data_IF_332757767048
#
_entry.id   IF_332757767048
#
_cell.length_a   1.000
_cell.length_b   1.000
_cell.length_c   1.000
_cell.angle_alpha   90.00
_cell.angle_beta   90.00
_cell.angle_gamma   90.00
#
_symmetry.space_group_name_H-M   'P 1'
#
loop_
_entity.id
_entity.type
_entity.pdbx_description
1 polymer ?
#
# COMPACT_ATOMS: atom_id res chain seq x y z
N UNK A 1 -17.85 0.30 16.16
CA UNK A 1 -17.92 1.16 16.51
C UNK A 1 -16.40 1.64 17.10
N UNK A 2 -16.33 3.37 16.88
CA UNK A 2 -14.81 3.50 17.16
C UNK A 2 -14.48 3.92 19.14
N UNK A 3 -13.21 3.55 18.95
CA UNK A 3 -12.94 4.11 20.19
C UNK A 3 -12.74 5.44 20.81
N UNK A 4 -12.60 6.08 21.76
CA UNK A 4 -12.56 7.14 22.49
C UNK A 4 -11.35 7.85 21.64
N UNK A 5 -9.71 6.85 21.63
CA UNK A 5 -8.15 7.27 21.30
C UNK A 5 -8.72 7.76 19.46
N UNK A 6 -9.97 6.82 18.49
CA UNK A 6 -10.18 7.07 17.17
C UNK A 6 -11.12 8.15 16.94
N UNK A 7 -11.82 8.45 18.00
CA UNK A 7 -12.59 9.52 17.70
C UNK A 7 -12.19 10.82 18.00
N UNK A 8 -11.08 10.74 18.85
CA UNK A 8 -10.14 12.56 19.21
C UNK A 8 -8.97 12.40 18.62
N UNK A 9 -8.90 11.34 17.45
CA UNK A 9 -7.77 11.63 15.88
C UNK A 9 -8.53 12.08 15.20
N UNK A 10 -10.23 11.61 14.56
CA UNK A 10 -10.72 12.10 13.58
C UNK A 10 -11.17 13.51 14.23
N UNK A 11 -11.73 14.08 15.13
CA UNK A 11 -11.75 15.16 15.64
C UNK A 11 -10.70 16.05 15.55
N UNK A 12 -9.45 15.72 15.95
CA UNK A 12 -8.21 16.71 16.08
C UNK A 12 -7.86 17.04 14.48
N UNK A 13 -8.07 16.13 13.69
CA UNK A 13 -7.56 16.12 12.20
C UNK A 13 -8.57 17.17 11.57
N UNK A 14 -10.10 17.06 11.84
CA UNK A 14 -11.42 17.67 11.35
C UNK A 14 -11.02 19.16 11.95
N UNK A 15 -10.25 19.26 13.11
CA UNK A 15 -10.14 20.58 13.79
C UNK A 15 -9.28 21.32 12.85
N UNK A 16 -8.24 20.83 12.57
CA UNK A 16 -6.84 21.48 11.59
C UNK A 16 -7.14 21.66 10.43
N UNK A 17 -8.41 20.45 9.85
CA UNK A 17 -8.13 20.53 8.32
C UNK A 17 -8.86 21.67 7.54
N UNK A 18 -8.64 21.83 6.64
CA UNK A 18 -9.07 23.29 5.32
C UNK A 18 -11.02 23.11 5.54
N UNK A 19 -11.20 24.00 5.51
CA UNK A 19 -13.25 24.10 4.95
C UNK A 19 -13.49 23.02 4.66
N UNK A 20 -14.68 22.59 4.77
CA UNK A 20 -15.82 21.74 4.11
C UNK A 20 -16.05 21.99 2.48
N UNK A 21 -16.11 21.42 1.85
CA UNK A 21 -16.37 21.75 0.56
C UNK A 21 -17.17 21.20 0.10
N UNK A 22 -18.17 21.93 -0.64
CA UNK A 22 -19.62 21.82 -0.66
C UNK A 22 -19.74 20.92 -2.02
N UNK A 23 -18.64 21.16 -2.93
CA UNK A 23 -18.41 20.06 -3.94
C UNK A 23 -17.98 18.68 -3.95
N UNK A 24 -17.68 18.52 -2.72
CA UNK A 24 -16.10 17.09 -2.79
C UNK A 24 -17.07 16.35 -3.49
N UNK A 25 -16.34 15.27 -4.10
CA UNK A 25 -16.38 13.86 -5.32
C UNK A 25 -17.56 13.27 -3.63
N UNK A 26 -17.99 11.96 -4.51
CA UNK A 26 -18.59 10.90 -3.85
C UNK A 26 -17.36 10.28 -3.26
N UNK A 27 -17.89 9.45 -1.93
CA UNK A 27 -16.07 8.82 -1.45
C UNK A 27 -15.52 7.76 -2.22
N UNK A 28 -14.07 7.11 -2.81
CA UNK A 28 -13.55 6.36 -3.39
C UNK A 28 -13.72 5.77 -2.91
N UNK A 29 -13.00 4.13 -3.25
CA UNK A 29 -12.28 2.85 -2.42
C UNK A 29 -11.02 3.50 -2.00
N UNK A 30 -10.44 2.82 -0.88
CA UNK A 30 -9.20 3.15 -0.38
C UNK A 30 -8.45 1.57 -0.59
N UNK A 31 -7.42 1.49 -1.21
CA UNK A 31 -6.70 0.44 -1.54
C UNK A 31 -5.22 0.36 -0.27
N UNK A 32 -5.37 -1.00 0.06
CA UNK A 32 -4.00 -1.55 1.95
C UNK A 32 -3.39 -2.54 0.49
N UNK A 33 -2.15 -1.68 0.51
CA UNK A 33 -1.55 -2.80 -0.62
C UNK A 33 -0.33 -3.40 0.43
N UNK A 34 0.04 -4.65 0.39
CA UNK A 34 1.14 -5.48 0.87
C UNK A 34 1.44 -6.30 -0.18
N UNK A 35 2.50 -7.21 0.55
CA UNK A 35 2.92 -8.39 -0.36
C UNK A 35 2.50 -9.65 0.05
N UNK A 36 1.78 -10.26 -0.62
CA UNK A 36 1.41 -11.75 0.10
C UNK A 36 1.79 -12.76 0.35
N UNK A 37 3.28 -13.06 -0.15
CA UNK A 37 4.14 -14.21 -0.01
C UNK A 37 5.06 -14.03 1.12
N UNK A 38 5.48 -12.57 1.06
CA UNK A 38 6.40 -12.14 2.48
C UNK A 38 5.48 -12.81 3.80
N UNK A 39 6.93 -13.54 4.42
CA UNK A 39 7.32 -14.15 5.40
C UNK A 39 6.59 -13.55 6.65
N UNK A 40 5.93 -13.34 7.66
CA UNK A 40 5.42 -13.08 8.78
C UNK A 40 5.07 -13.96 9.46
N UNK A 41 5.89 -14.55 11.16
CA UNK A 41 5.60 -15.45 11.71
C UNK A 41 5.14 -16.85 11.23
N UNK A 42 6.49 -16.87 10.38
CA UNK A 42 6.79 -18.44 9.61
C UNK A 42 5.64 -18.68 8.16
N UNK A 43 4.70 -17.79 8.14
CA UNK A 43 4.07 -17.78 7.30
C UNK A 43 4.12 -16.95 6.00
N UNK A 44 3.24 -17.50 4.85
CA UNK A 44 2.92 -16.19 4.31
C UNK A 44 1.67 -15.08 4.82
N UNK A 45 2.50 -13.62 4.40
CA UNK A 45 1.14 -12.79 5.27
C UNK A 45 -0.24 -13.15 4.67
N UNK A 46 0.00 -13.21 3.43
CA UNK A 46 -1.87 -13.51 3.22
C UNK A 46 -2.56 -14.74 4.15
N UNK A 47 -1.65 -15.51 4.14
CA UNK A 47 -2.46 -16.93 5.32
C UNK A 47 -2.68 -16.33 6.43
N UNK A 48 -1.81 -15.35 7.17
CA UNK A 48 -2.09 -14.80 8.37
C UNK A 48 -3.24 -14.28 8.47
N UNK A 49 -3.44 -13.10 6.91
CA UNK A 49 -4.59 -13.06 6.93
C UNK A 49 -5.95 -13.68 6.50
N UNK A 50 -5.56 -13.92 6.20
CA UNK A 50 -6.94 -15.04 5.86
C UNK A 50 -7.21 -15.85 7.46
N UNK A 51 -6.45 -16.22 8.12
CA UNK A 51 -7.16 -16.87 9.30
C UNK A 51 -7.51 -16.09 10.34
N UNK A 52 -6.81 -14.65 10.41
CA UNK A 52 -7.22 -13.91 11.47
C UNK A 52 -8.14 -12.86 10.83
N UNK A 53 -8.39 -12.69 10.15
CA UNK A 53 -9.63 -12.03 9.58
C UNK A 53 -9.46 -10.56 9.53
N UNK A 54 -8.21 -10.08 9.97
CA UNK A 54 -7.82 -8.73 10.22
C UNK A 54 -6.55 -8.46 9.58
N UNK A 55 -6.21 -7.08 9.12
CA UNK A 55 -4.97 -6.59 9.12
C UNK A 55 -4.39 -5.59 10.67
N UNK A 56 -2.81 -6.25 10.26
CA UNK A 56 -1.89 -5.28 11.60
C UNK A 56 -1.57 -4.73 11.40
N UNK A 57 -1.40 -3.33 12.04
CA UNK A 57 -0.50 -2.22 11.44
C UNK A 57 1.14 -2.31 11.94
N UNK A 58 2.16 -1.52 11.51
CA UNK A 58 3.30 -1.82 11.63
C UNK A 58 3.51 -1.64 13.05
N UNK A 59 2.45 -1.16 13.82
CA UNK A 59 3.18 -1.34 15.52
C UNK A 59 2.40 -2.81 16.11
N UNK A 60 1.41 -3.33 15.17
CA UNK A 60 1.15 -4.75 15.91
C UNK A 60 2.21 -5.81 15.07
N UNK A 61 2.18 -5.72 14.00
CA UNK A 61 3.27 -6.62 13.38
C UNK A 61 4.68 -6.37 13.66
N UNK A 62 4.94 -5.45 13.48
CA UNK A 62 6.47 -5.36 13.33
C UNK A 62 7.00 -5.40 12.85
N UNK A 63 6.20 -5.19 11.34
CA UNK A 63 6.96 -4.83 10.00
C UNK A 63 6.03 -3.73 9.12
N UNK A 64 7.19 -2.94 8.05
CA UNK A 64 6.16 -2.03 7.27
C UNK A 64 7.02 -2.36 5.63
N UNK A 65 5.86 -1.97 4.98
CA UNK A 65 6.10 -1.58 3.27
C UNK A 65 6.81 -0.02 3.06
N UNK A 66 6.59 0.71 4.22
CA UNK A 66 6.90 2.09 3.95
C UNK A 66 8.13 2.60 5.15
N UNK A 67 8.24 3.59 5.92
CA UNK A 67 9.13 3.82 6.20
C UNK A 67 8.79 3.00 7.60
N UNK A 68 9.67 2.46 8.67
CA UNK A 68 9.56 1.78 9.92
C UNK A 68 9.76 2.39 10.99
N UNK A 69 9.49 2.88 11.47
CA UNK A 69 9.68 4.01 12.77
C UNK A 69 8.48 3.81 13.95
N UNK A 70 7.79 2.75 14.61
CA UNK A 70 6.87 2.75 15.32
C UNK A 70 7.02 2.84 16.74
N UNK A 71 8.41 3.07 17.07
CA UNK A 71 8.67 3.17 18.38
C UNK A 71 8.31 4.85 18.63
N UNK A 72 8.67 5.41 20.18
CA UNK A 72 8.53 6.84 20.16
C UNK A 72 9.79 7.24 20.08
N UNK A 73 9.27 8.31 19.65
CA UNK A 73 10.33 9.18 18.56
C UNK A 73 10.17 8.99 17.36
N UNK A 74 10.01 7.84 16.87
CA UNK A 74 10.15 7.35 15.60
C UNK A 74 9.44 8.32 14.56
N UNK A 75 9.51 8.55 13.37
CA UNK A 75 8.57 9.30 11.97
C UNK A 75 7.48 9.43 12.00
N UNK A 76 7.19 7.80 12.58
CA UNK A 76 5.20 7.23 12.34
C UNK A 76 5.15 7.84 13.39
N UNK A 77 5.02 7.44 14.50
CA UNK A 77 4.52 8.10 15.82
C UNK A 77 4.56 9.90 15.87
N UNK A 78 5.74 10.35 15.65
CA UNK A 78 5.88 12.02 15.71
C UNK A 78 4.71 12.25 14.88
N UNK A 79 4.26 11.62 13.63
CA UNK A 79 3.66 12.37 12.59
C UNK A 79 2.05 11.92 13.14
N UNK A 80 1.61 10.80 13.30
CA UNK A 80 0.61 10.36 14.65
C UNK A 80 0.52 11.81 15.65
N UNK A 81 1.14 11.84 16.31
CA UNK A 81 1.35 12.40 17.52
C UNK A 81 1.09 14.01 17.02
N UNK A 82 1.41 14.39 15.89
CA UNK A 82 1.64 15.45 15.51
C UNK A 82 -0.25 16.20 15.18
N UNK A 83 -0.27 15.18 14.06
CA UNK A 83 -1.80 15.45 12.85
C UNK A 83 -2.88 14.57 14.25
N UNK A 84 -2.67 13.45 15.13
CA UNK A 84 -3.90 13.36 15.24
C UNK A 84 -3.98 13.56 16.66
N UNK A 85 -2.88 14.53 17.46
CA UNK A 85 -3.01 15.37 18.53
C UNK A 85 -2.43 14.43 19.85
N UNK A 86 -1.82 13.45 19.44
CA UNK A 86 -1.33 12.68 20.32
C UNK A 86 -1.99 11.64 21.07
N UNK A 87 -3.81 11.13 20.20
CA UNK A 87 -4.55 10.40 20.59
C UNK A 87 -4.04 9.27 20.80
N UNK A 88 -3.22 8.55 19.83
CA UNK A 88 -2.93 7.20 20.12
C UNK A 88 -1.58 7.41 21.11
N UNK A 89 -1.08 7.82 21.58
CA UNK A 89 0.26 7.88 22.93
C UNK A 89 0.17 7.00 24.10
N UNK A 90 -1.55 7.04 24.23
CA UNK A 90 -1.40 5.82 25.40
C UNK A 90 -2.35 4.79 24.77
N UNK A 91 -3.01 4.90 23.53
CA UNK A 91 -3.59 3.65 23.30
C UNK A 91 -3.23 2.06 22.82
N UNK A 92 -3.80 1.37 22.77
CA UNK A 92 -3.14 0.18 22.40
C UNK A 92 -2.91 0.12 20.65
N UNK A 93 -1.72 -0.68 20.52
CA UNK A 93 -1.18 -0.60 19.20
C UNK A 93 -2.42 -0.73 18.32
N UNK A 94 -3.39 -1.99 18.43
CA UNK A 94 -4.69 -2.11 17.47
C UNK A 94 -5.42 -1.00 17.29
N UNK A 95 -5.32 -0.22 18.17
CA UNK A 95 -6.32 1.27 17.89
C UNK A 95 -5.68 1.64 16.76
N UNK A 96 -4.20 1.82 16.56
CA UNK A 96 -4.12 2.75 15.66
C UNK A 96 -4.35 2.56 13.99
N UNK A 97 -4.24 3.83 13.73
CA UNK A 97 -4.77 3.51 12.03
C UNK A 97 -4.18 2.90 10.91
N UNK A 98 -4.75 1.88 10.08
CA UNK A 98 -4.06 1.41 9.01
C UNK A 98 -3.82 2.25 8.31
N UNK A 99 -3.18 2.39 7.11
CA UNK A 99 -2.26 2.93 6.52
C UNK A 99 -2.70 2.42 4.97
N UNK A 100 -3.67 3.39 4.08
CA UNK A 100 -3.26 2.74 2.56
C UNK A 100 -3.69 3.88 1.69
N UNK A 101 -4.40 3.53 0.52
CA UNK A 101 -4.36 4.85 -0.58
C UNK A 101 -5.40 4.99 -1.32
N UNK A 102 -6.07 5.85 -1.48
CA UNK A 102 -7.38 6.30 -2.44
C UNK A 102 -7.44 6.05 -3.77
N UNK A 103 -8.26 5.51 -4.55
CA UNK A 103 -8.24 4.91 -5.37
C UNK A 103 -8.49 6.43 -6.26
N UNK A 104 -7.91 6.79 -7.21
CA UNK A 104 -7.96 7.90 -7.81
C UNK A 104 -9.10 7.95 -8.95
N UNK A 105 -8.47 6.59 -9.66
CA UNK A 105 -9.51 6.51 -10.66
C UNK A 105 -11.11 6.91 -11.50
N UNK A 106 -12.03 6.65 -10.45
CA UNK A 106 -13.29 7.16 -10.30
C UNK A 106 -13.67 8.80 -9.96
N UNK A 107 -12.09 9.16 -9.45
CA UNK A 107 -12.14 10.91 -9.72
C UNK A 107 -11.79 11.41 -10.71
N UNK A 108 -11.62 10.65 -11.73
CA UNK A 108 -10.70 11.05 -13.33
C UNK A 108 -9.43 11.25 -13.39
N UNK A 109 -8.63 11.10 -12.11
CA UNK A 109 -7.38 11.53 -12.61
C UNK A 109 -6.66 9.82 -12.91
N UNK A 110 -5.38 9.93 -13.48
CA UNK A 110 -4.16 9.03 -14.18
C UNK A 110 -4.26 7.77 -13.08
N UNK A 111 -4.88 6.44 -13.20
CA UNK A 111 -5.35 5.28 -12.36
C UNK A 111 -3.66 4.97 -12.32
N UNK A 112 -3.20 3.96 -11.37
CA UNK A 112 -2.28 2.77 -12.42
C UNK A 112 -2.59 1.56 -12.97
N UNK A 113 -3.22 2.16 -13.55
CA UNK A 113 -3.79 0.67 -14.74
C UNK A 113 -4.36 -0.39 -14.07
N UNK A 114 -5.49 -0.14 -13.16
CA UNK A 114 -5.32 -1.50 -12.61
C UNK A 114 -4.60 -1.85 -11.20
N UNK A 115 -3.70 -1.62 -11.21
CA UNK A 115 -2.29 -2.21 -10.19
C UNK A 115 -2.72 -1.45 -8.48
N UNK A 116 -3.60 -0.87 -8.51
CA UNK A 116 -3.99 -0.25 -7.32
C UNK A 116 -4.11 1.09 -7.07
N UNK A 117 -3.85 1.74 -5.74
CA UNK A 117 -4.04 3.19 -5.29
C UNK A 117 -2.66 3.43 -5.29
N UNK A 118 -1.99 2.63 -4.55
CA UNK A 118 0.10 2.61 -4.10
C UNK A 118 0.89 1.78 -4.09
N UNK A 119 0.89 1.01 -5.50
CA UNK A 119 1.64 0.04 -5.83
C UNK A 119 3.38 0.32 -5.50
N UNK A 120 3.81 1.52 -5.15
CA UNK A 120 4.75 1.67 -4.08
C UNK A 120 4.89 0.32 -2.69
N UNK A 121 3.69 0.19 -2.24
CA UNK A 121 4.21 -0.29 -1.11
C UNK A 121 3.29 -2.17 -0.72
N UNK A 122 3.46 -3.01 -1.94
CA UNK A 122 2.92 -4.11 -2.50
C UNK A 122 2.40 -4.85 -4.00
N UNK A 123 2.72 -5.77 -4.34
CA UNK A 123 2.22 -6.42 -5.08
C UNK A 123 0.92 -7.11 -5.16
N UNK A 124 0.02 -7.23 -4.14
CA UNK A 124 -1.39 -7.39 -3.94
C UNK A 124 -2.05 -6.29 -3.05
N UNK A 125 -3.59 -5.73 -3.08
CA UNK A 125 -4.10 -4.64 -2.43
C UNK A 125 -5.49 -5.58 -1.80
N UNK A 126 -5.72 -4.94 -0.75
CA UNK A 126 -7.27 -5.31 -0.03
C UNK A 126 -8.17 -3.84 -0.85
N UNK A 127 -8.99 -4.25 -1.51
CA UNK A 127 -9.87 -3.48 -1.95
C UNK A 127 -10.75 -2.79 -1.21
N UNK A 128 -10.91 -1.93 -0.06
CA UNK A 128 -11.77 -2.13 1.03
C UNK A 128 -13.62 -1.04 0.43
N UNK A 129 -14.59 -1.22 0.86
CA UNK A 129 -15.84 -0.54 0.64
C UNK A 129 -15.47 0.96 0.90
N UNK A 130 -16.26 1.75 -0.13
CA UNK A 130 -16.11 3.14 0.29
C UNK A 130 -16.41 4.01 1.24
N UNK A 131 -17.60 2.87 2.46
CA UNK A 131 -18.06 3.30 3.50
C UNK A 131 -16.27 3.56 4.95
N UNK A 132 -15.35 2.55 4.01
CA UNK A 132 -14.13 3.26 4.81
C UNK A 132 -13.52 4.40 4.84
N UNK A 133 -13.92 5.31 4.26
CA UNK A 133 -13.83 7.12 3.94
C UNK A 133 -14.81 7.74 5.02
N UNK A 134 -15.75 7.29 5.91
CA UNK A 134 -16.34 7.79 6.89
C UNK A 134 -15.80 8.01 8.19
N UNK A 135 -14.55 6.64 8.44
CA UNK A 135 -13.37 6.98 9.38
C UNK A 135 -12.12 6.87 9.09
N UNK A 136 -11.68 7.44 7.93
CA UNK A 136 -10.52 7.67 7.16
C UNK A 136 -10.14 9.68 7.47
N UNK A 137 -8.95 9.54 8.15
CA UNK A 137 -8.36 11.09 7.65
C UNK A 137 -7.73 11.05 6.26
N UNK A 138 -6.87 11.88 5.85
CA UNK A 138 -6.29 12.00 4.50
C UNK A 138 -5.31 13.01 4.12
N UNK A 139 -4.11 12.64 3.66
CA UNK A 139 -3.01 13.92 3.44
C UNK A 139 -2.63 13.77 2.42
N UNK A 140 -2.52 15.07 1.54
CA UNK A 140 -1.66 15.24 0.48
C UNK A 140 -0.88 16.34 -0.13
N UNK A 141 0.70 16.22 -0.24
CA UNK A 141 1.57 14.52 -0.40
C UNK A 141 1.12 13.51 0.69
N UNK A 142 1.68 12.54 0.53
CA UNK A 142 2.15 11.68 1.53
C UNK A 142 2.82 11.99 3.18
N UNK A 143 2.79 11.40 3.29
CA UNK A 143 2.93 11.44 5.50
C UNK A 143 4.88 11.94 5.62
N UNK A 144 5.01 10.96 4.60
CA UNK A 144 6.80 12.00 4.20
C UNK A 144 6.67 13.09 3.81
N UNK A 145 6.63 13.52 3.08
CA UNK A 145 6.53 14.79 2.41
C UNK A 145 5.93 16.25 3.53
N UNK A 146 5.95 15.53 4.44
CA UNK A 146 5.39 16.79 5.60
C UNK A 146 4.04 17.86 5.07
N UNK A 147 3.05 16.95 4.65
CA UNK A 147 1.74 18.01 3.74
C UNK A 147 1.50 18.61 4.54
N UNK A 148 0.81 19.59 3.97
CA UNK A 148 0.30 20.90 4.48
C UNK A 148 -1.33 20.82 4.50
N UNK A 149 -1.71 19.68 3.66
CA UNK A 149 -3.23 19.17 3.40
C UNK A 149 -3.31 17.98 3.94
N UNK A 150 -4.18 17.82 5.24
CA UNK A 150 -4.57 16.56 6.23
C UNK A 150 -5.62 17.14 6.41
N UNK A 151 -6.93 15.80 5.96
CA UNK A 151 -8.64 16.30 6.10
C UNK A 151 -9.12 15.35 6.38
N UNK A 152 -10.37 15.78 6.64
CA UNK A 152 -11.38 14.48 6.33
C UNK A 152 -11.55 14.31 5.09
N UNK A 153 -12.32 13.21 4.19
CA UNK A 153 -12.92 13.55 2.56
C UNK A 153 -13.30 14.85 2.34
N UNK A 154 -14.58 15.63 2.96
CA UNK A 154 -15.13 16.49 2.47
C UNK A 154 -13.91 17.73 2.92
N UNK A 155 -12.73 17.70 3.49
CA UNK A 155 -11.67 18.81 3.49
C UNK A 155 -10.59 18.63 2.64
N UNK A 156 -10.45 17.87 2.02
CA UNK A 156 -9.21 17.58 1.40
C UNK A 156 -9.84 18.49 -0.67
N UNK A 157 -8.72 18.60 -0.71
CA UNK A 157 -8.71 19.41 -2.36
C UNK A 157 -8.74 18.63 -3.43
N UNK A 158 -9.99 18.02 -3.62
CA UNK A 158 -9.62 16.56 -4.69
C UNK A 158 -10.07 17.45 -6.25
N UNK A 159 -9.80 18.73 -6.52
CA UNK A 159 -9.41 19.41 -7.56
C UNK A 159 -7.56 19.50 -8.45
N UNK A 160 -6.80 19.92 -7.00
CA UNK A 160 -5.52 19.98 -6.69
C UNK A 160 -4.63 19.40 -6.24
N UNK A 161 -4.90 17.92 -6.41
CA UNK A 161 -3.45 17.10 -5.96
C UNK A 161 -1.93 17.48 -6.20
N UNK A 162 -1.62 17.77 -5.41
CA UNK A 162 -0.33 17.78 -5.25
C UNK A 162 0.90 16.15 -5.76
N UNK A 163 0.86 15.49 -4.86
CA UNK A 163 0.92 13.99 -4.87
C UNK A 163 1.44 13.94 -6.88
N UNK A 164 -0.04 14.24 -7.53
CA UNK A 164 0.26 14.18 -9.23
C UNK A 164 1.61 15.22 -9.85
N UNK A 165 2.44 15.74 -8.97
CA UNK A 165 3.15 17.11 -9.18
C UNK A 165 4.73 16.36 -8.99
N UNK A 166 5.05 15.38 -8.07
CA UNK A 166 5.90 14.52 -7.77
C UNK A 166 6.72 13.86 -8.95
N UNK A 167 8.00 13.69 -8.84
CA UNK A 167 8.32 13.51 -10.14
C UNK A 167 8.79 11.70 -10.22
N UNK A 168 8.45 10.77 -8.91
CA UNK A 168 8.64 9.54 -9.05
C UNK A 168 6.67 9.28 -9.11
N UNK A 169 6.50 8.34 -10.19
CA UNK A 169 4.88 8.05 -10.38
C UNK A 169 4.50 7.00 -9.45
N UNK A 170 5.23 6.65 -9.06
CA UNK A 170 5.00 5.78 -7.97
C UNK A 170 4.61 6.67 -6.22
N UNK A 171 4.56 7.59 -6.42
CA UNK A 171 3.92 8.67 -5.45
C UNK A 171 3.02 9.57 -5.72
N UNK A 172 2.25 9.27 -6.36
CA UNK A 172 1.33 9.91 -7.13
C UNK A 172 -0.09 9.13 -6.69
N UNK A 173 -0.52 9.54 -5.28
CA UNK A 173 -1.18 9.05 -5.01
C UNK A 173 -1.89 9.62 -3.45
N UNK A 174 -3.04 9.53 -3.11
CA UNK A 174 -3.33 10.80 -1.93
C UNK A 174 -3.40 9.13 -0.57
N UNK A 175 -2.56 9.55 0.60
CA UNK A 175 -2.90 8.50 1.39
C UNK A 175 -3.58 8.53 1.99
N UNK A 176 -4.36 7.02 2.86
CA UNK A 176 -5.02 7.32 3.49
C UNK A 176 -5.38 6.82 4.80
N UNK A 177 -5.80 7.36 6.14
CA UNK A 177 -5.25 6.57 7.71
C UNK A 177 -6.75 6.34 8.12
N UNK A 178 -7.01 4.25 7.51
CA UNK A 178 -8.40 4.09 8.58
C UNK A 178 -8.17 3.85 10.14
N UNK A 179 -8.99 4.64 10.40
CA UNK A 179 -9.12 4.37 12.00
C UNK A 179 -10.53 3.62 12.12
N UNK A 180 -10.38 2.46 13.40
CA UNK A 180 -11.22 1.50 13.97
C UNK A 180 -10.74 0.24 13.64
N UNK A 181 -9.38 -0.17 13.18
CA UNK A 181 -8.42 -1.27 12.63
C UNK A 181 -9.34 -1.59 11.07
N UNK A 182 -8.67 -2.52 10.54
CA UNK A 182 -8.99 -2.96 9.31
C UNK A 182 -9.37 -4.62 9.36
N UNK A 183 -11.13 -5.05 9.50
CA UNK A 183 -11.28 -6.33 9.63
C UNK A 183 -11.77 -6.47 8.30
N UNK A 184 -11.38 -7.94 7.82
CA UNK A 184 -12.15 -8.55 6.83
C UNK A 184 -13.16 -8.28 5.89
N UNK A 185 -14.03 -9.42 6.77
CA UNK A 185 -15.64 -9.36 6.70
C UNK A 185 -16.56 -8.10 6.64
N UNK A 186 -15.76 -6.92 7.30
CA UNK A 186 -16.24 -5.51 7.33
C UNK A 186 -15.86 -5.09 6.20
N UNK A 187 -14.71 -4.84 5.77
CA UNK A 187 -14.09 -3.53 5.64
C UNK A 187 -13.68 -4.08 3.91
N UNK A 188 -13.45 -5.24 3.63
CA UNK A 188 -12.74 -5.99 1.98
C UNK A 188 -14.01 -6.18 1.31
N UNK A 189 -14.02 -5.00 -0.24
CA UNK A 189 -14.88 -5.56 -0.54
C UNK A 189 -14.12 -6.88 -1.58
N UNK A 190 -12.77 -6.54 -2.07
CA UNK A 190 -11.90 -7.63 -3.10
C UNK A 190 -10.41 -7.99 -2.73
N UNK A 191 -9.97 -8.82 -2.62
CA UNK A 191 -8.66 -8.80 -2.39
C UNK A 191 -8.54 -9.02 -4.26
N UNK A 192 -7.11 -8.25 -4.18
CA UNK A 192 -6.55 -8.37 -5.38
C UNK A 192 -5.00 -8.94 -5.26
N UNK A 193 -4.54 -9.74 -6.00
CA UNK A 193 -3.62 -10.81 -6.07
C UNK A 193 -2.70 -10.49 -7.62
N UNK A 194 -1.51 -10.26 -7.98
CA UNK A 194 -0.74 -10.38 -9.05
C UNK A 194 -0.97 -11.83 -9.97
N UNK A 195 -1.06 -11.74 -10.99
CA UNK A 195 -1.42 -13.43 -12.05
C UNK A 195 -0.20 -14.71 -11.65
N UNK A 196 0.92 -13.76 -11.11
CA UNK A 196 1.51 -14.74 -10.76
C UNK A 196 1.63 -15.98 -9.98
N UNK A 197 0.57 -15.41 -8.90
CA UNK A 197 0.07 -16.15 -7.68
C UNK A 197 -1.04 -17.12 -8.13
N UNK A 198 -1.16 -17.21 -9.17
CA UNK A 198 -3.11 -17.78 -9.90
C UNK A 198 -2.50 -19.50 -9.13
N UNK A 199 -2.02 -20.05 -9.63
CA UNK A 199 -1.67 -21.46 -9.26
C UNK A 199 -0.59 -22.08 -8.41
N UNK A 200 -0.81 -21.26 -7.23
CA UNK A 200 0.29 -21.41 -6.21
C UNK A 200 -1.12 -21.70 -4.61
N UNK A 201 -0.45 -22.20 -3.67
CA UNK A 201 -1.14 -22.75 -2.29
C UNK A 201 -1.69 -21.10 -1.43
N UNK A 202 -1.11 -19.68 -2.39
CA UNK A 202 -1.15 -18.69 -1.50
C UNK A 202 -2.96 -18.12 -2.21
N UNK A 203 -2.77 -18.33 -3.71
CA UNK A 203 -4.57 -18.04 -4.41
C UNK A 203 -5.34 -19.10 -3.66
N UNK A 204 -4.93 -19.95 -3.71
CA UNK A 204 -5.93 -20.85 -3.05
C UNK A 204 -6.32 -21.06 -1.32
N UNK A 205 -5.48 -20.44 -0.96
CA UNK A 205 -5.83 -19.75 0.38
C UNK A 205 -7.14 -18.74 0.41
N UNK A 206 -6.53 -17.62 -0.55
CA UNK A 206 -7.53 -16.76 -0.87
C UNK A 206 -8.68 -17.22 -1.41
N UNK A 207 -8.83 -17.80 -2.41
CA UNK A 207 -10.15 -18.48 -2.78
C UNK A 207 -10.86 -19.75 -1.44
N UNK A 208 -10.27 -20.16 -0.63
CA UNK A 208 -11.14 -20.53 0.22
C UNK A 208 -11.63 -19.72 1.65
N UNK A 209 -11.11 -18.34 1.67
CA UNK A 209 -11.24 -17.52 2.62
C UNK A 209 -12.79 -17.10 2.19
N UNK A 210 -13.67 -17.08 1.17
CA UNK A 210 -14.62 -16.68 0.53
C UNK A 210 -15.00 -15.38 0.42
N UNK A 211 -13.74 -14.42 0.23
CA UNK A 211 -13.13 -13.30 0.27
C UNK A 211 -13.51 -13.23 -1.91
N UNK A 212 -13.74 -11.82 -2.57
CA UNK A 212 -13.90 -11.88 -3.82
C UNK A 212 -12.20 -11.86 -4.30
N UNK A 213 -12.04 -12.91 -4.53
CA UNK A 213 -10.31 -12.95 -5.12
C UNK A 213 -10.43 -12.27 -7.09
N UNK A 214 -9.47 -10.97 -6.70
CA UNK A 214 -9.46 -10.48 -8.54
C UNK A 214 -7.83 -10.59 -8.53
N UNK A 215 -7.45 -10.47 -9.58
CA UNK A 215 -6.03 -10.40 -10.35
C UNK A 215 -6.02 -9.18 -11.36
N UNK A 216 -4.54 -8.32 -11.01
CA UNK A 216 -4.53 -7.07 -11.42
C UNK A 216 -3.34 -7.50 -12.79
N UNK A 217 -3.20 -6.55 -13.78
CA UNK A 217 -2.46 -6.81 -15.25
C UNK A 217 -1.43 -7.66 -14.95
N UNK A 218 -0.82 -7.04 -13.66
CA UNK A 218 0.47 -8.42 -13.20
C UNK A 218 2.03 -7.72 -13.52
N UNK A 219 2.99 -7.64 -12.48
CA UNK A 219 4.28 -7.18 -12.84
C UNK A 219 5.09 -8.22 -13.41
N UNK A 220 6.21 -7.82 -14.26
CA UNK A 220 6.68 -8.54 -15.01
C UNK A 220 8.36 -7.52 -15.44
N UNK A 221 9.28 -8.00 -14.81
CA UNK A 221 10.76 -7.08 -15.01
C UNK A 221 11.60 -8.09 -15.73
N UNK A 222 11.83 -7.21 -16.43
CA UNK A 222 12.85 -8.02 -18.04
C UNK A 222 13.99 -7.83 -17.90
N UNK A 223 15.07 -8.36 -18.48
CA UNK A 223 16.75 -8.14 -18.44
C UNK A 223 16.90 -6.45 -18.89
N UNK A 224 16.08 -6.15 -20.17
CA UNK A 224 16.39 -5.06 -20.94
C UNK A 224 16.09 -3.61 -20.27
N UNK A 225 15.47 -3.95 -18.83
CA UNK A 225 15.02 -2.63 -18.12
C UNK A 225 16.37 -2.63 -17.05
N UNK A 226 17.46 -3.34 -16.64
CA UNK A 226 18.02 -3.31 -16.06
C UNK A 226 19.47 -2.11 -15.98
N UNK A 227 19.52 -1.77 -16.86
CA UNK A 227 19.67 -0.04 -17.42
C UNK A 227 19.03 0.97 -16.46
N UNK A 228 17.96 1.14 -17.02
CA UNK A 228 16.56 1.87 -16.44
C UNK A 228 16.51 1.68 -14.50
N UNK A 229 16.34 0.91 -14.09
CA UNK A 229 16.68 0.17 -12.92
C UNK A 229 17.53 0.76 -11.97
N UNK A 230 19.17 0.38 -12.88
CA UNK A 230 20.19 1.32 -12.01
C UNK A 230 20.19 2.64 -12.28
N UNK A 231 19.80 3.42 -12.89
CA UNK A 231 19.45 4.99 -13.20
C UNK A 231 18.02 5.63 -12.15
N UNK A 232 17.43 4.07 -11.74
CA UNK A 232 15.95 4.59 -10.67
C UNK A 232 16.54 4.49 -9.44
N UNK A 233 17.18 3.34 -8.62
CA UNK A 233 17.86 2.67 -7.25
C UNK A 233 19.14 1.99 -7.33
N UNK A 234 19.42 2.72 -8.61
CA UNK A 234 21.74 2.43 -8.00
C UNK A 234 22.12 1.27 -8.88
N UNK A 235 23.16 1.11 -9.22
CA UNK A 235 23.83 -0.13 -9.61
C UNK A 235 23.54 -1.06 -8.19
N UNK A 236 24.06 -1.07 -7.33
CA UNK A 236 23.67 -1.87 -6.65
C UNK A 236 22.57 -2.40 -6.34
N UNK A 237 21.15 -1.84 -6.70
CA UNK A 237 20.10 -3.04 -6.87
C UNK A 237 19.98 -3.29 -8.17
N UNK A 238 20.34 -2.70 -9.29
CA UNK A 238 20.68 -3.71 -10.50
C UNK A 238 21.37 -4.69 -10.19
N UNK A 239 22.04 -4.47 -9.75
CA UNK A 239 23.11 -6.05 -9.45
C UNK A 239 22.33 -6.66 -8.81
N UNK A 240 21.55 -6.88 -8.32
CA UNK A 240 20.64 -7.49 -7.09
C UNK A 240 19.84 -8.22 -8.38
N UNK A 241 18.98 -7.20 -8.90
CA UNK A 241 17.98 -7.31 -9.99
C UNK A 241 18.80 -8.66 -11.05
N UNK A 242 20.05 -8.26 -11.52
CA UNK A 242 20.80 -9.24 -12.41
C UNK A 242 21.34 -10.69 -11.83
N UNK A 243 21.80 -10.76 -10.75
CA UNK A 243 20.83 -12.16 -10.40
C UNK A 243 20.02 -12.63 -9.92
N UNK A 244 18.90 -12.17 -9.58
CA UNK A 244 17.50 -12.62 -9.60
C UNK A 244 16.71 -13.53 -10.80
N UNK A 245 17.17 -13.01 -11.89
CA UNK A 245 17.08 -12.74 -13.20
C UNK A 245 17.50 -13.91 -13.94
N UNK A 246 19.07 -14.48 -13.42
CA UNK A 246 19.58 -15.72 -13.27
C UNK A 246 18.94 -16.88 -13.38
N UNK A 247 17.89 -16.84 -12.04
CA UNK A 247 16.80 -17.42 -11.96
C UNK A 247 15.62 -17.77 -12.17
N UNK A 248 15.26 -16.30 -13.22
CA UNK A 248 13.95 -16.24 -13.27
C UNK A 248 13.89 -16.01 -14.73
N UNK A 249 14.32 -16.60 -16.12
CA UNK A 249 14.41 -16.32 -17.35
C UNK A 249 13.12 -16.02 -17.94
N UNK A 250 12.09 -16.33 -17.11
CA UNK A 250 10.70 -14.93 -18.00
C UNK A 250 10.84 -13.72 -17.73
N UNK A 251 11.52 -13.59 -17.02
CA UNK A 251 11.65 -12.05 -16.08
C UNK A 251 11.28 -12.22 -14.33
N UNK A 252 11.18 -10.77 -13.74
CA UNK A 252 11.20 -10.93 -12.40
C UNK A 252 9.80 -10.66 -12.05
N UNK A 253 9.08 -11.48 -11.06
CA UNK A 253 8.12 -11.40 -10.71
C UNK A 253 8.07 -11.11 -9.65
N UNK A 254 6.95 -10.53 -8.57
CA UNK A 254 6.75 -10.67 -7.33
C UNK A 254 7.29 -11.64 -6.24
N UNK A 255 6.63 -12.82 -6.98
CA UNK A 255 6.95 -14.26 -6.43
C UNK A 255 8.38 -14.22 -6.00
N UNK A 256 9.44 -13.99 -7.06
CA UNK A 256 10.77 -14.40 -7.04
C UNK A 256 11.43 -13.02 -6.01
N UNK A 257 10.49 -11.91 -5.92
CA UNK A 257 11.47 -11.49 -4.88
C UNK A 257 10.58 -11.66 -3.09
N UNK A 258 9.33 -12.30 -3.35
CA UNK A 258 8.90 -13.31 -2.23
C UNK A 258 9.79 -14.42 -1.72
N UNK A 259 10.38 -15.21 -2.16
CA UNK A 259 11.05 -16.07 -2.63
C UNK A 259 12.69 -15.70 -2.02
N UNK A 260 13.15 -14.79 -2.00
CA UNK A 260 14.54 -13.77 -1.98
C UNK A 260 14.03 -13.38 -0.51
N UNK A 261 13.63 -13.04 -0.29
CA UNK A 261 12.92 -12.59 1.10
C UNK A 261 12.75 -13.41 2.05
N UNK A 262 11.63 -14.30 1.61
CA UNK A 262 11.69 -15.87 2.70
C UNK A 262 13.18 -16.73 3.12
N UNK A 263 13.70 -16.30 1.78
CA UNK A 263 15.28 -17.36 2.16
C UNK A 263 16.40 -16.34 2.93
N UNK A 264 15.37 -14.79 3.06
CA UNK A 264 16.92 -14.03 3.69
C UNK A 264 18.42 -13.74 2.61
N UNK A 265 17.55 -13.77 1.50
CA UNK A 265 19.10 -13.74 0.32
C UNK A 265 19.58 -12.19 0.14
N UNK A 266 18.99 -11.20 0.43
CA UNK A 266 19.09 -10.01 0.78
C UNK A 266 18.70 -8.98 1.60
N UNK A 267 19.45 -7.96 2.49
CA UNK A 267 18.81 -7.14 3.05
C UNK A 267 17.54 -6.37 2.72
N UNK A 268 16.50 -6.15 3.74
CA UNK A 268 15.69 -5.68 3.32
C UNK A 268 15.36 -4.34 2.32
N UNK A 269 16.32 -2.87 3.01
CA UNK A 269 16.53 -2.11 2.32
C UNK A 269 16.68 -2.39 1.06
N UNK A 270 17.37 -3.22 0.10
CA UNK A 270 18.01 -3.43 -1.36
C UNK A 270 16.51 -4.34 -1.82
N UNK A 271 15.85 -5.21 -0.74
CA UNK A 271 14.69 -5.88 -1.50
C UNK A 271 13.55 -4.58 -1.81
N UNK A 272 13.16 -4.27 -0.54
CA UNK A 272 12.19 -2.63 -0.88
C UNK A 272 12.52 -1.85 -2.13
N UNK A 273 14.00 -1.47 -2.51
CA UNK A 273 14.47 -0.69 -3.82
C UNK A 273 14.13 -2.01 -4.99
N UNK A 274 14.68 -2.98 -4.89
CA UNK A 274 14.05 -3.78 -6.27
C UNK A 274 12.55 -4.22 -6.22
N UNK A 275 11.82 -4.09 -5.22
CA UNK A 275 10.36 -3.90 -5.95
C UNK A 275 10.27 -2.44 -5.95
N UNK A 276 10.31 -1.29 -6.00
CA UNK A 276 9.80 -0.33 -6.53
C UNK A 276 10.50 -0.49 -8.01
N UNK A 277 11.59 -0.88 -8.09
CA UNK A 277 12.14 -1.23 -10.04
C UNK A 277 10.96 -1.89 -10.59
N UNK A 278 10.60 -3.19 -10.25
CA UNK A 278 9.58 -4.13 -10.65
C UNK A 278 8.24 -3.13 -10.52
N UNK A 279 8.14 -3.11 -9.78
CA UNK A 279 6.89 -1.64 -9.57
C UNK A 279 6.14 -0.73 -10.40
N UNK A 280 8.05 -0.01 -10.86
CA UNK A 280 7.81 1.34 -12.20
C UNK A 280 8.16 1.01 -13.39
N UNK A 281 9.09 -0.18 -13.52
CA UNK A 281 9.81 -0.53 -14.75
C UNK A 281 8.74 -2.04 -15.04
N UNK A 282 8.15 -3.15 -14.53
CA UNK A 282 7.31 -4.29 -14.61
C UNK A 282 6.35 -3.99 -14.87
N UNK A 283 5.58 -2.90 -14.71
CA UNK A 283 4.17 -2.52 -15.51
C UNK A 283 3.71 -2.95 -16.82
N UNK A 284 3.06 -3.57 -17.24
CA UNK A 284 2.05 -3.81 -18.85
C UNK A 284 1.90 -2.29 -19.15
N UNK A 285 2.46 -1.69 -20.01
CA UNK A 285 1.90 -0.57 -20.70
C UNK A 285 -0.01 -1.05 -21.35
N UNK A 286 -0.53 -0.34 -21.64
CA UNK A 286 -2.00 -0.56 -21.93
C UNK A 286 -1.60 -0.67 -23.52
N UNK A 287 -1.34 -1.71 -24.39
CA UNK A 287 -1.20 -1.91 -25.57
C UNK A 287 -0.37 -2.67 -26.09
N UNK A 288 0.19 -3.45 -25.88
CA UNK A 288 0.77 -4.70 -26.13
C UNK A 288 0.61 -5.59 -26.32
N UNK A 289 -0.14 -6.64 -27.16
CA UNK A 289 -0.74 -7.75 -27.05
C UNK A 289 0.26 -9.42 -26.18
N UNK A 290 -0.69 -10.02 -25.54
CA UNK A 290 0.27 -11.20 -24.61
C UNK A 290 0.57 -11.85 -25.75
N UNK A 291 1.87 -12.17 -26.23
CA UNK A 291 2.19 -13.33 -26.84
C UNK A 291 2.12 -14.39 -25.33
N UNK A 292 0.96 -15.27 -25.66
CA UNK A 292 1.21 -16.78 -25.75
C UNK A 292 2.35 -17.81 -25.43
#
# INVERSE_FOLDING_TARGET
MLTNAQQQALQAVQSRGGPVRELAPAPASIHVHFHPDWTAQDQPLLALLCQQGRYQSQFESGSSNGSYSPHPQGERWQWENQWFAGAYNQAAPAERPVYGAVDLEPLGYPSHQGYGAAPRFGSAYLQLHSSATARSSFCDPDSYWQPRHVGLWQQMDWQQLQCLQLADPLDHYVEAQVHGGLLLARDVAALWLDPCYRDTPLAQTAQNSGWPLRFHPGYRLQENQLAQASQYRGAEVAEVLAHMLQLAPGGLTPADLGQAQACHRYPAPLLKKAWHCIAHLGRHCVGEPHHR
#
